data_IF_904893225054
#
_entry.id   IF_904893225054
#
_cell.length_a   1.000
_cell.length_b   1.000
_cell.length_c   1.000
_cell.angle_alpha   90.00
_cell.angle_beta   90.00
_cell.angle_gamma   90.00
#
_symmetry.space_group_name_H-M   'P 1'
#
loop_
_entity.id
_entity.type
_entity.pdbx_description
1 polymer ?
#
# COMPACT_ATOMS: atom_id res chain seq x y z
N UNK A 1 10.97 -5.20 -10.32
CA UNK A 1 11.68 -3.99 -9.63
C UNK A 1 10.96 -4.01 -8.04
N UNK A 2 11.59 -4.13 -6.87
CA UNK A 2 11.34 -4.52 -5.30
C UNK A 2 10.89 -2.58 -5.07
N UNK A 3 9.20 -2.19 -4.92
CA UNK A 3 9.01 -1.24 -3.98
C UNK A 3 9.07 -0.73 -2.53
N UNK A 4 9.14 -0.41 -1.75
CA UNK A 4 9.13 0.25 -0.68
C UNK A 4 8.41 1.60 0.10
N UNK A 5 7.53 1.21 0.71
CA UNK A 5 6.76 2.02 1.47
C UNK A 5 7.26 1.94 3.30
N UNK A 6 7.76 2.95 3.75
CA UNK A 6 7.35 3.60 5.16
C UNK A 6 6.73 4.81 5.82
N UNK A 7 5.88 4.35 6.81
CA UNK A 7 5.07 5.00 7.58
C UNK A 7 6.28 5.49 9.13
N UNK A 8 6.42 7.13 8.90
CA UNK A 8 7.29 7.51 9.84
C UNK A 8 7.29 8.67 10.42
N UNK A 9 7.82 9.36 11.74
CA UNK A 9 7.54 10.54 12.53
C UNK A 9 8.40 11.45 11.75
N UNK A 10 9.49 11.08 11.01
CA UNK A 10 10.00 12.12 10.62
C UNK A 10 10.89 11.73 9.21
N UNK A 11 11.28 12.51 7.74
CA UNK A 11 12.31 11.85 7.09
C UNK A 11 13.31 11.80 7.11
N UNK A 12 13.16 10.43 6.77
CA UNK A 12 14.41 9.24 6.48
C UNK A 12 15.51 10.11 5.82
N UNK A 13 17.29 9.52 5.72
CA UNK A 13 17.75 10.26 4.76
C UNK A 13 17.45 9.30 3.60
N UNK A 14 17.37 10.17 1.85
CA UNK A 14 17.58 9.55 0.86
C UNK A 14 16.53 8.77 0.16
N UNK A 15 14.85 9.03 1.08
CA UNK A 15 13.87 8.35 0.36
C UNK A 15 13.81 9.31 -1.16
N UNK A 16 13.51 8.10 -2.40
CA UNK A 16 13.24 8.45 -3.39
C UNK A 16 12.41 9.48 -3.45
N UNK A 17 11.06 9.06 -2.78
CA UNK A 17 10.09 10.37 -2.58
C UNK A 17 9.31 9.87 -1.32
N UNK A 18 9.06 11.55 -0.98
CA UNK A 18 8.69 12.06 0.51
C UNK A 18 6.95 12.62 0.03
N UNK A 19 5.95 12.32 1.19
CA UNK A 19 4.85 13.33 1.25
C UNK A 19 4.44 13.50 3.02
N UNK A 20 4.17 14.41 3.34
CA UNK A 20 3.69 14.63 4.62
C UNK A 20 2.31 13.86 4.66
N UNK A 21 2.08 13.18 5.85
CA UNK A 21 0.58 13.15 6.14
C UNK A 21 -0.14 14.33 7.00
N UNK A 22 -0.92 14.47 7.47
CA UNK A 22 -1.53 14.21 8.55
C UNK A 22 -1.47 13.88 9.92
N UNK A 23 -1.09 15.00 10.35
CA UNK A 23 -0.64 14.41 12.16
C UNK A 23 1.01 14.45 12.28
N UNK A 24 1.63 14.74 11.73
CA UNK A 24 3.07 14.93 11.54
C UNK A 24 4.06 13.58 11.39
N UNK A 25 3.21 12.67 10.27
CA UNK A 25 3.98 11.95 9.63
C UNK A 25 4.24 11.81 8.41
N UNK A 26 5.07 10.87 8.19
CA UNK A 26 5.80 11.17 6.64
C UNK A 26 5.79 10.16 6.28
N UNK A 27 5.10 10.01 4.49
CA UNK A 27 4.97 8.90 3.74
C UNK A 27 6.38 8.82 3.33
N UNK A 28 7.72 7.80 3.19
CA UNK A 28 8.58 7.84 2.77
C UNK A 28 8.38 6.52 1.68
N UNK A 29 8.92 6.84 0.24
CA UNK A 29 8.85 5.85 -0.99
C UNK A 29 10.65 5.37 -1.11
N UNK A 30 10.87 4.08 -1.72
CA UNK A 30 11.39 3.68 -2.22
C UNK A 30 11.17 2.81 -3.48
N UNK A 31 11.64 3.12 -5.03
CA UNK A 31 10.79 2.64 -5.70
C UNK A 31 11.94 1.55 -7.02
N UNK A 32 13.24 1.34 -6.33
CA UNK A 32 14.56 0.71 -6.51
C UNK A 32 15.23 -0.45 -5.76
N UNK A 33 14.47 -0.32 -4.38
CA UNK A 33 15.51 -0.26 -2.96
C UNK A 33 15.66 -2.57 -3.07
N UNK A 34 16.45 -3.00 -3.62
CA UNK A 34 16.36 -4.95 -3.23
C UNK A 34 16.25 -4.93 -2.10
N UNK A 35 16.86 -4.51 -0.92
CA UNK A 35 16.83 -4.81 0.53
C UNK A 35 15.62 -3.82 1.06
N UNK A 36 15.25 -3.69 2.34
CA UNK A 36 14.55 -3.00 3.32
C UNK A 36 15.32 -1.93 3.15
N UNK A 37 14.82 -0.29 3.00
CA UNK A 37 15.58 0.47 3.19
C UNK A 37 15.83 1.11 4.69
N UNK A 38 15.27 0.89 5.60
CA UNK A 38 14.52 1.18 6.48
C UNK A 38 13.66 -0.12 7.37
N UNK A 39 14.26 0.06 8.93
CA UNK A 39 12.92 -0.97 9.42
C UNK A 39 11.82 -1.07 9.46
N UNK A 40 11.44 0.16 9.58
CA UNK A 40 9.58 0.18 9.04
C UNK A 40 9.52 0.20 7.65
N UNK A 41 9.84 -0.38 6.95
CA UNK A 41 9.50 -0.26 5.31
C UNK A 41 9.26 -1.70 4.87
N UNK A 42 8.30 -1.45 4.08
CA UNK A 42 7.24 -2.72 3.83
C UNK A 42 7.02 -2.35 2.22
N UNK A 43 7.25 -4.14 1.75
CA UNK A 43 7.15 -4.06 0.21
C UNK A 43 6.08 -3.56 -0.41
N UNK A 44 5.33 -2.56 -1.63
CA UNK A 44 4.40 -2.10 -2.04
C UNK A 44 4.66 -2.33 -3.74
N UNK A 45 3.16 -2.73 -3.62
CA UNK A 45 3.32 -2.14 -5.64
C UNK A 45 4.13 -1.30 -5.91
N UNK A 46 4.99 -1.73 -7.02
CA UNK A 46 5.47 -0.30 -7.21
C UNK A 46 4.55 0.78 -8.19
N UNK A 47 3.91 0.15 -8.52
CA UNK A 47 2.61 1.27 -9.39
C UNK A 47 2.54 2.52 -8.74
N UNK A 48 1.89 2.22 -7.18
CA UNK A 48 1.62 2.70 -6.26
C UNK A 48 2.75 4.10 -6.33
N UNK A 49 3.91 3.69 -6.59
CA UNK A 49 5.09 5.13 -6.13
C UNK A 49 5.52 5.65 -7.57
N UNK A 50 4.93 6.75 -7.55
CA UNK A 50 4.68 7.97 -8.77
C UNK A 50 5.12 9.06 -8.19
N UNK A 51 5.99 9.42 -9.10
CA UNK A 51 6.53 11.43 -8.91
C UNK A 51 6.03 11.86 -9.27
N UNK A 52 5.45 11.61 -10.85
CA UNK A 52 4.29 12.44 -11.31
C UNK A 52 3.04 12.04 -11.00
N UNK A 53 2.71 11.40 -9.64
CA UNK A 53 1.26 11.45 -9.43
C UNK A 53 0.69 12.13 -8.69
N UNK A 54 -0.74 12.51 -8.91
CA UNK A 54 -1.15 13.60 -8.39
C UNK A 54 -1.43 13.13 -7.09
N UNK A 55 -1.76 14.21 -6.18
CA UNK A 55 -1.67 14.13 -4.84
C UNK A 55 -3.73 13.70 -4.50
N UNK A 56 -3.73 13.26 -2.98
CA UNK A 56 -4.83 12.60 -2.73
C UNK A 56 -4.61 12.69 -1.47
N UNK A 57 -6.10 11.53 -1.28
CA UNK A 57 -6.15 10.73 -0.05
C UNK A 57 -6.15 9.41 0.35
N UNK A 58 -5.69 9.01 1.23
CA UNK A 58 -5.08 8.11 1.90
C UNK A 58 -5.84 7.06 2.76
N UNK A 59 -6.72 6.03 2.87
CA UNK A 59 -6.97 5.05 3.88
C UNK A 59 -5.78 4.26 4.16
N UNK A 60 -4.89 3.77 5.08
CA UNK A 60 -3.68 3.42 4.96
C UNK A 60 -3.86 2.09 6.64
N UNK A 61 -3.84 0.80 6.15
CA UNK A 61 -3.77 -0.03 7.66
C UNK A 61 -2.65 -0.55 7.65
N UNK A 62 -2.58 -0.20 8.74
CA UNK A 62 -0.64 -0.44 9.71
C UNK A 62 -1.10 -0.98 10.62
N UNK A 63 -0.99 -2.61 10.41
CA UNK A 63 -0.76 -3.46 11.83
C UNK A 63 0.35 -2.92 12.49
N UNK A 64 0.40 -3.42 13.88
CA UNK A 64 2.08 -3.54 14.29
C UNK A 64 2.47 -4.99 13.84
N UNK A 65 3.67 -5.06 14.10
CA UNK A 65 4.52 -6.14 13.42
C UNK A 65 4.24 -7.71 14.03
N UNK A 66 4.07 -7.11 15.15
CA UNK A 66 3.46 -9.05 16.13
C UNK A 66 1.72 -8.99 16.35
N UNK A 67 1.43 -8.49 15.93
CA UNK A 67 -0.04 -8.28 15.17
C UNK A 67 -0.47 -8.80 13.82
N UNK A 68 0.50 -8.55 12.51
CA UNK A 68 -0.14 -9.25 11.56
C UNK A 68 -0.88 -10.32 11.09
N UNK A 69 -2.13 -10.57 11.03
CA UNK A 69 -3.05 -11.64 10.06
C UNK A 69 -2.01 -12.17 8.79
N UNK A 70 -2.07 -13.45 8.93
CA UNK A 70 -1.97 -14.18 7.78
C UNK A 70 -2.32 -13.79 6.04
N UNK A 71 -1.96 -13.54 5.39
CA UNK A 71 -2.36 -13.21 3.98
C UNK A 71 -3.48 -14.00 3.58
N UNK A 72 -3.53 -14.96 3.63
CA UNK A 72 -4.74 -16.11 3.68
C UNK A 72 -5.83 -16.25 4.72
N UNK A 73 -5.68 -15.33 6.08
CA UNK A 73 -6.74 -15.52 6.40
C UNK A 73 -8.17 -14.94 5.85
N UNK A 74 -9.40 -15.25 6.34
CA UNK A 74 -10.66 -15.32 5.93
C UNK A 74 -10.91 -13.66 5.34
N UNK A 75 -10.43 -12.60 6.29
CA UNK A 75 -11.10 -11.33 6.39
C UNK A 75 -10.16 -10.56 5.77
N UNK A 76 -8.94 -11.31 5.33
CA UNK A 76 -7.98 -10.41 4.41
C UNK A 76 -8.41 -10.40 3.08
N UNK A 77 -8.58 -12.16 2.60
CA UNK A 77 -9.00 -12.70 1.73
C UNK A 77 -10.82 -11.72 1.17
N UNK A 78 -11.45 -11.95 2.19
CA UNK A 78 -12.97 -11.18 1.92
C UNK A 78 -12.78 -9.56 1.66
N UNK A 79 -11.32 -9.01 2.12
CA UNK A 79 -11.79 -7.38 1.93
C UNK A 79 -10.48 -7.60 0.18
N UNK A 80 -9.78 -7.98 -0.13
CA UNK A 80 -9.53 -8.66 -1.68
C UNK A 80 -10.14 -9.10 -2.49
N UNK A 81 -11.26 -10.02 -1.98
CA UNK A 81 -12.53 -10.01 -2.97
C UNK A 81 -13.19 -8.66 -3.55
N UNK A 82 -13.85 -7.84 -2.01
CA UNK A 82 -14.77 -7.03 -2.11
C UNK A 82 -14.39 -5.74 -3.04
N UNK A 83 -12.63 -5.25 -2.81
CA UNK A 83 -12.00 -4.61 -4.12
C UNK A 83 -12.26 -5.26 -5.21
N UNK A 84 -12.27 -6.56 -5.45
CA UNK A 84 -12.09 -6.99 -7.45
C UNK A 84 -13.42 -6.59 -7.61
N UNK A 85 -14.62 -6.35 -6.44
CA UNK A 85 -16.07 -6.54 -6.87
C UNK A 85 -16.90 -5.01 -7.43
N UNK A 86 -16.23 -4.04 -6.16
CA UNK A 86 -16.22 -3.05 -5.62
C UNK A 86 -15.59 -1.65 -7.25
N UNK A 87 -16.03 -0.55 -6.95
CA UNK A 87 -15.76 0.17 -7.57
C UNK A 87 -14.41 0.51 -7.46
N UNK A 88 -13.11 0.17 -8.10
CA UNK A 88 -11.45 0.69 -8.03
C UNK A 88 -10.98 1.81 -7.69
N UNK A 89 -10.15 2.08 -6.50
CA UNK A 89 -9.95 3.11 -5.99
C UNK A 89 -8.97 3.93 -7.31
N UNK A 90 -8.32 5.02 -7.23
CA UNK A 90 -6.88 5.38 -7.80
C UNK A 90 -5.98 4.52 -7.46
N UNK A 91 -5.42 4.18 -6.82
CA UNK A 91 -5.08 3.09 -6.17
C UNK A 91 -5.34 2.25 -5.10
N UNK A 92 -4.44 1.05 -5.21
CA UNK A 92 -4.50 0.14 -3.93
C UNK A 92 -3.36 -0.73 -3.95
N UNK A 93 -3.13 -0.98 -2.87
CA UNK A 93 -1.55 -2.16 -2.62
C UNK A 93 -1.83 -2.63 -1.09
N UNK A 94 -1.78 -3.89 -1.38
CA UNK A 94 -1.60 -4.51 0.73
C UNK A 94 0.10 -4.33 0.25
N UNK A 95 0.56 -4.58 1.66
CA UNK A 95 1.89 -4.25 1.88
C UNK A 95 2.41 -5.48 2.34
N UNK A 96 3.43 -6.17 2.19
CA UNK A 96 4.44 -7.73 2.76
C UNK A 96 5.87 -6.94 3.29
N UNK A 97 5.76 -8.03 4.46
CA UNK A 97 7.55 -7.86 4.60
C UNK A 97 7.65 -9.53 5.01
N UNK A 98 7.52 -10.36 4.44
CA UNK A 98 8.07 -11.88 4.47
C UNK A 98 6.81 -12.58 3.38
N UNK A 99 6.43 -13.73 3.33
CA UNK A 99 5.61 -14.39 1.84
C UNK A 99 4.54 -14.54 2.53
N UNK A 100 4.57 -14.76 3.86
CA UNK A 100 2.97 -14.93 4.33
C UNK A 100 2.17 -13.93 5.46
N UNK A 101 2.46 -12.77 5.45
CA UNK A 101 2.15 -11.35 6.50
C UNK A 101 1.44 -10.95 5.25
N UNK A 102 0.15 -10.37 5.86
CA UNK A 102 -0.62 -9.33 5.44
C UNK A 102 -0.06 -8.31 6.52
N UNK A 103 0.99 -7.07 6.14
CA UNK A 103 1.57 -6.37 6.61
C UNK A 103 1.03 -4.68 6.35
N UNK A 104 -0.24 -4.73 6.43
CA UNK A 104 -1.28 -3.79 6.03
C UNK A 104 -1.75 -3.45 4.39
N UNK A 105 -2.65 -2.41 4.33
CA UNK A 105 -2.40 -2.33 2.83
C UNK A 105 -2.57 -0.09 2.49
N UNK A 106 -2.80 -0.13 1.67
CA UNK A 106 -3.17 1.48 1.25
C UNK A 106 -4.17 1.52 0.29
N UNK A 107 -5.04 2.79 0.53
CA UNK A 107 -6.38 2.61 -0.34
C UNK A 107 -6.50 4.41 -0.78
N UNK A 108 -6.07 4.96 -2.00
CA UNK A 108 -6.02 5.91 -2.24
C UNK A 108 -7.51 6.22 -3.14
N UNK A 109 -7.88 7.39 -2.92
CA UNK A 109 -8.77 7.89 -3.64
C UNK A 109 -8.40 9.36 -3.81
N UNK A 110 -9.05 10.31 -4.66
CA UNK A 110 -9.56 11.96 -5.01
C UNK A 110 -10.13 12.56 -4.53
N UNK A 111 -10.74 12.13 -3.42
CA UNK A 111 -12.20 12.90 -2.57
C UNK A 111 -12.10 12.04 -0.96
N UNK A 112 -12.19 12.44 -0.35
CA UNK A 112 -12.11 12.10 0.91
C UNK A 112 -13.21 10.87 0.77
N UNK A 113 -14.39 11.27 1.49
CA UNK A 113 -16.15 10.44 0.64
C UNK A 113 -15.31 9.01 0.30
N UNK A 114 -14.37 8.52 -0.78
CA UNK A 114 -14.35 7.17 -1.00
C UNK A 114 -13.83 6.55 -0.25
N UNK A 115 -13.06 7.31 1.01
CA UNK A 115 -12.49 6.44 1.75
C UNK A 115 -13.39 5.30 3.03
N UNK A 116 -14.14 5.01 2.53
CA UNK A 116 -14.95 4.65 3.51
C UNK A 116 -15.60 3.59 2.56
N UNK A 117 -15.57 3.59 1.19
CA UNK A 117 -15.24 2.25 0.38
C UNK A 117 -14.31 1.47 0.87
N UNK A 118 -13.00 1.59 1.27
CA UNK A 118 -11.98 0.73 2.00
C UNK A 118 -11.87 -0.41 2.37
N UNK A 119 -12.46 -1.08 2.00
CA UNK A 119 -12.84 -2.82 2.74
C UNK A 119 -11.51 -2.93 3.55
N UNK A 120 -10.27 -3.04 3.55
CA UNK A 120 -9.37 -3.11 4.56
C UNK A 120 -9.02 -2.51 5.74
N UNK A 121 -10.14 -1.32 6.17
CA UNK A 121 -10.38 -0.57 6.93
C UNK A 121 -10.74 -1.29 8.28
N UNK A 122 -11.46 -2.68 7.99
CA UNK A 122 -11.60 -3.36 9.42
C UNK A 122 -10.95 -4.49 9.78
N UNK A 123 -9.86 -4.62 9.04
CA UNK A 123 -8.32 -5.18 9.40
C UNK A 123 -7.31 -5.09 10.65
N UNK A 124 -7.62 -3.17 10.69
CA UNK A 124 -6.80 -2.99 12.02
C UNK A 124 -6.93 -1.45 11.98
N UNK A 125 -6.63 -0.77 12.84
CA UNK A 125 -6.24 1.13 12.92
C UNK A 125 -5.98 1.63 11.58
N UNK A 126 -6.98 2.51 11.19
CA UNK A 126 -6.93 3.14 10.11
C UNK A 126 -6.53 4.56 9.88
N UNK A 127 -5.42 4.91 9.21
CA UNK A 127 -4.41 5.98 9.67
C UNK A 127 -5.71 7.26 8.55
N UNK A 128 -5.63 7.84 8.18
CA UNK A 128 -6.35 8.82 6.93
C UNK A 128 -4.96 9.72 6.80
N UNK A 129 -5.10 10.10 5.64
CA UNK A 129 -4.00 10.59 5.04
C UNK A 129 -3.81 11.68 4.12
N UNK A 130 -4.02 13.03 3.92
CA UNK A 130 -3.79 13.70 2.72
C UNK A 130 -2.56 13.61 2.31
N UNK A 131 -2.22 13.44 1.19
CA UNK A 131 -1.39 13.24 0.65
C UNK A 131 -0.71 13.71 -0.75
N UNK A 132 0.50 14.82 -0.62
CA UNK A 132 0.69 15.53 -1.38
C UNK A 132 0.90 14.72 -3.02
N UNK A 133 1.10 15.32 -4.34
CA UNK A 133 1.15 15.09 -5.42
C UNK A 133 3.33 14.56 -5.10
N UNK A 134 3.58 13.81 -5.99
CA UNK A 134 4.69 13.26 -6.39
C UNK A 134 4.95 12.04 -5.35
N UNK A 135 3.71 11.76 -4.75
CA UNK A 135 4.09 10.34 -4.34
C UNK A 135 3.34 8.67 -4.74
N UNK A 136 1.76 9.29 -4.93
CA UNK A 136 0.88 8.13 -5.03
C UNK A 136 0.64 7.99 -6.46
N UNK A 137 0.70 7.22 -7.16
CA UNK A 137 0.83 6.97 -8.94
C UNK A 137 -0.93 6.30 -8.48
N UNK A 138 -1.00 5.56 -9.51
CA UNK A 138 -2.22 4.77 -9.68
C UNK A 138 -1.98 3.73 -10.33
N UNK A 139 -2.63 2.69 -10.28
CA UNK A 139 -2.73 1.15 -10.02
C UNK A 139 -3.88 0.73 -11.19
N UNK A 140 -3.57 0.01 -12.18
CA UNK A 140 -5.03 -0.80 -12.78
C UNK A 140 -6.16 -1.76 -12.27
N UNK A 141 -6.97 -1.76 -12.24
CA UNK A 141 -8.18 -2.56 -11.79
C UNK A 141 -7.11 -3.97 -11.70
N UNK A 142 -6.88 -4.65 -10.09
CA UNK A 142 -6.53 -5.59 -9.70
C UNK A 142 -7.25 -6.96 -10.35
N UNK A 143 -6.17 -7.65 -11.57
CA UNK A 143 -6.22 -8.44 -11.79
C UNK A 143 -7.51 -9.94 -11.13
N UNK A 144 -8.52 -10.26 -11.62
CA UNK A 144 -8.82 -11.59 -10.50
C UNK A 144 -8.21 -12.64 -10.44
N UNK A 145 -8.19 -13.37 -8.78
CA UNK A 145 -7.67 -14.40 -8.07
C UNK A 145 -6.22 -14.78 -8.82
N UNK A 146 -5.50 -14.34 -9.20
CA UNK A 146 -4.30 -14.87 -8.63
C UNK A 146 -4.24 -16.07 -8.06
N UNK A 147 -3.56 -17.30 -7.90
CA UNK A 147 -3.07 -18.57 -7.16
C UNK A 147 -2.43 -17.31 -6.18
N UNK A 148 -2.89 -17.76 -5.26
CA UNK A 148 -2.26 -17.40 -4.03
C UNK A 148 -0.78 -17.76 -3.79
N UNK A 149 0.41 -17.71 -4.58
CA UNK A 149 1.82 -17.75 -4.61
C UNK A 149 1.91 -16.78 -3.19
N UNK A 150 2.64 -17.63 -2.28
CA UNK A 150 3.44 -17.51 -1.50
C UNK A 150 4.66 -16.25 -1.24
N UNK A 151 4.87 -15.64 -2.04
CA UNK A 151 5.54 -15.28 -2.92
C UNK A 151 6.30 -14.15 -2.48
N UNK A 152 5.94 -13.66 -1.43
CA UNK A 152 5.85 -12.16 -0.85
C UNK A 152 5.92 -11.02 -1.68
N UNK A 153 4.89 -11.24 -2.51
CA UNK A 153 4.76 -10.08 -3.22
C UNK A 153 3.89 -9.52 -2.93
N UNK A 154 3.63 -7.73 -3.11
CA UNK A 154 2.77 -6.78 -2.51
C UNK A 154 1.31 -7.26 -3.66
N UNK A 155 -0.25 -7.22 -2.98
CA UNK A 155 -1.42 -7.46 -3.84
C UNK A 155 -1.65 -5.74 -4.71
N UNK A 156 -2.18 -5.75 -5.92
CA UNK A 156 -2.20 -6.16 -7.12
C UNK A 156 -0.63 -6.63 -8.11
N UNK A 157 0.17 -6.87 -7.33
CA UNK A 157 0.95 -7.23 -8.30
C UNK A 157 1.36 -8.54 -9.08
N UNK A 158 1.40 -8.51 -10.24
CA UNK A 158 1.01 -9.55 -11.34
C UNK A 158 1.92 -10.31 -11.75
N UNK A 159 3.34 -9.37 -11.62
CA UNK A 159 4.74 -9.94 -12.09
C UNK A 159 5.38 -8.82 -13.18
N UNK A 160 4.63 -8.39 -13.90
CA UNK A 160 4.69 -7.65 -15.32
C UNK A 160 5.72 -6.56 -14.99
N UNK A 161 6.59 -6.04 -15.28
CA UNK A 161 7.91 -5.44 -16.01
C UNK A 161 6.57 -4.44 -16.69
N UNK A 162 6.74 -3.06 -16.10
CA UNK A 162 6.35 -1.94 -16.30
C UNK A 162 7.38 -1.27 -17.95
N UNK A 163 6.55 -1.56 -19.02
CA UNK A 163 7.41 -1.24 -19.95
C UNK A 163 7.90 0.40 -20.03
#
# INVERSE_FOLDING_TARGET
>A
MTAWLALLDASPPDPDLTAAGAGAVVLAGWRSARQAPHPEARRVDPRLLDPGGAGGWASLVWPARDVMPLFDDPAVVQARRAVQRGTAPRAVSTFVIDSTHFAGSIWVVTHPSALDDDPFRRLGTRLVLKVGAGLLGCTARPAGPALERYSGAPWPWDGSPQG
#
